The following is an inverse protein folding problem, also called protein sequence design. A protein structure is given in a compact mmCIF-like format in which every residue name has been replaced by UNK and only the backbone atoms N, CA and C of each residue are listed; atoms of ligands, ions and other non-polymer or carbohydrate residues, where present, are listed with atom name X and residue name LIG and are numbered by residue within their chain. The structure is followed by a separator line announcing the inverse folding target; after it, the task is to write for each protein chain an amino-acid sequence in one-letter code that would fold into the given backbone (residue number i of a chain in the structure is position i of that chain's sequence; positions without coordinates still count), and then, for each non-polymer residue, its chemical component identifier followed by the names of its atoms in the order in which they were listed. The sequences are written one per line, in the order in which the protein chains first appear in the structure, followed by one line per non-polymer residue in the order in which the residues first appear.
data_IF_067583129456
#
_entry.id   IF_067583129456
#
_cell.length_a   1.000
_cell.length_b   1.000
_cell.length_c   1.000
_cell.angle_alpha   90.00
_cell.angle_beta   90.00
_cell.angle_gamma   90.00
#
_symmetry.space_group_name_H-M   'P 1'
#
loop_
_entity.id
_entity.type
_entity.pdbx_description
1 polymer ?
#
# COMPACT_ATOMS: atom_id res chain seq x y z
N UNK A 1 -0.25 -21.53 11.96
CA UNK A 1 0.13 -19.90 12.75
C UNK A 1 0.92 -19.15 11.14
N UNK A 2 0.80 -18.35 10.53
CA UNK A 2 -0.11 -17.58 10.58
C UNK A 2 -0.16 -16.82 9.08
N UNK A 3 -0.77 -17.41 7.96
CA UNK A 3 -1.06 -17.10 6.93
C UNK A 3 -1.11 -15.23 6.24
N UNK A 4 -1.91 -14.78 7.07
CA UNK A 4 -2.76 -14.01 6.80
C UNK A 4 -2.12 -12.41 7.30
N UNK A 5 -0.87 -12.52 7.89
CA UNK A 5 -0.15 -11.39 8.67
C UNK A 5 0.54 -10.54 7.10
N UNK A 6 0.36 -11.54 5.86
CA UNK A 6 1.67 -10.65 4.73
C UNK A 6 0.11 -10.09 3.36
N UNK A 7 -0.69 -10.12 3.58
CA UNK A 7 -1.75 -9.55 2.47
C UNK A 7 -1.94 -8.11 2.87
N UNK A 8 -1.77 -7.49 3.80
CA UNK A 8 -1.81 -6.28 4.44
C UNK A 8 -0.71 -5.55 4.94
N UNK A 9 -0.06 -4.87 3.76
CA UNK A 9 1.49 -4.17 4.35
C UNK A 9 0.80 -2.59 4.98
N UNK A 10 1.85 -2.12 5.48
CA UNK A 10 1.99 -1.34 5.99
C UNK A 10 2.64 -0.03 5.40
N UNK A 11 2.54 1.22 5.04
CA UNK A 11 3.07 3.03 4.45
C UNK A 11 4.60 2.48 4.92
N UNK A 12 5.16 2.16 5.72
CA UNK A 12 6.60 1.41 5.40
C UNK A 12 7.18 0.47 4.92
N UNK A 13 6.43 -0.57 5.03
CA UNK A 13 6.68 -1.69 3.88
C UNK A 13 6.52 -1.48 2.33
N UNK A 14 5.76 -0.67 2.18
CA UNK A 14 5.22 -0.59 0.94
C UNK A 14 6.62 0.53 0.08
N UNK A 15 6.70 1.56 1.11
CA UNK A 15 7.69 2.35 1.19
C UNK A 15 9.13 2.03 0.96
N UNK A 16 9.51 0.63 1.70
CA UNK A 16 10.40 0.37 1.08
C UNK A 16 10.68 -0.74 0.11
N UNK A 17 9.37 -0.94 -0.19
CA UNK A 17 9.38 -2.25 -1.67
C UNK A 17 9.89 -1.07 -2.81
N UNK A 18 9.11 0.13 -2.63
CA UNK A 18 9.82 0.55 -4.03
C UNK A 18 10.92 2.03 -3.63
N UNK A 19 10.88 1.88 -2.36
CA UNK A 19 12.58 2.87 -2.26
C UNK A 19 11.77 4.31 -2.36
N UNK A 20 10.88 4.40 -1.86
CA UNK A 20 10.09 6.14 -1.46
C UNK A 20 9.76 6.47 -0.10
N UNK A 21 10.03 7.85 -0.14
CA UNK A 21 9.10 8.33 1.19
C UNK A 21 8.16 7.51 1.61
N UNK A 22 7.83 7.55 2.90
CA UNK A 22 5.92 6.87 3.43
C UNK A 22 5.48 8.20 3.14
N UNK A 23 5.91 9.32 3.00
CA UNK A 23 4.89 10.83 2.07
C UNK A 23 4.74 10.13 1.18
N UNK A 24 5.45 9.68 0.33
CA UNK A 24 5.27 8.98 -1.32
C UNK A 24 4.14 8.41 -1.28
N UNK A 25 4.24 7.55 -0.45
CA UNK A 25 2.93 6.42 -0.16
C UNK A 25 1.77 6.74 0.11
N UNK A 26 2.03 7.53 1.16
CA UNK A 26 0.69 8.30 2.04
C UNK A 26 0.25 9.19 0.57
N UNK A 27 0.88 10.37 0.15
CA UNK A 27 0.27 10.65 -1.20
C UNK A 27 -0.19 9.49 -2.24
N UNK A 28 0.21 8.72 -2.80
CA UNK A 28 -0.76 7.94 -3.34
C UNK A 28 -2.23 7.12 -2.59
N UNK A 29 -1.99 6.96 -1.33
CA UNK A 29 -3.47 6.91 -0.99
C UNK A 29 -4.39 7.63 -0.75
N UNK A 30 -4.12 8.97 -1.00
CA UNK A 30 -4.80 10.38 -1.16
C UNK A 30 -5.16 10.20 -2.47
N UNK A 31 -4.20 10.27 -3.18
CA UNK A 31 -4.49 10.41 -4.96
C UNK A 31 -5.24 9.45 -5.82
N UNK A 32 -5.08 8.44 -5.57
CA UNK A 32 -5.38 7.37 -5.68
C UNK A 32 -6.77 6.74 -5.76
N UNK A 33 -7.75 7.08 -5.91
CA UNK A 33 -8.89 6.17 -5.37
C UNK A 33 -9.49 4.87 -5.35
N UNK A 34 -8.65 3.98 -6.11
CA UNK A 34 -8.78 2.69 -6.50
C UNK A 34 -7.51 1.97 -5.85
N UNK A 35 -6.53 2.64 -5.07
CA UNK A 35 -5.65 1.95 -4.23
C UNK A 35 -6.44 0.80 -3.35
N UNK A 36 -6.22 -0.23 -3.41
CA UNK A 36 -6.61 -1.11 -2.14
C UNK A 36 -6.05 -0.63 -0.69
N UNK A 37 -6.88 0.10 -0.47
CA UNK A 37 -6.55 0.51 1.13
C UNK A 37 -7.29 0.08 2.16
N UNK A 38 -7.00 -0.46 3.24
CA UNK A 38 -7.65 -0.32 4.53
C UNK A 38 -7.37 0.60 5.68
N UNK A 39 -8.20 1.93 6.32
CA UNK A 39 -8.20 2.11 7.62
C UNK A 39 -8.38 1.34 8.54
N UNK A 40 -7.73 1.89 9.67
CA UNK A 40 -7.79 0.69 10.63
C UNK A 40 -7.85 2.02 11.91
N UNK A 41 -8.79 1.34 12.98
CA UNK A 41 -8.66 2.38 14.28
C UNK A 41 -10.20 2.91 14.15
N UNK A 42 -10.43 3.15 15.57
CA UNK A 42 -11.46 4.86 15.79
C UNK A 42 -11.14 5.81 14.75
N UNK A 43 -10.14 5.85 14.75
CA UNK A 43 -9.33 7.17 14.36
C UNK A 43 -9.14 7.48 12.92
N UNK A 44 -9.50 5.86 12.07
CA UNK A 44 -9.16 5.77 10.59
C UNK A 44 -7.63 6.24 10.06
N UNK A 45 -6.53 6.27 10.55
CA UNK A 45 -5.22 7.25 11.09
C UNK A 45 -4.88 5.99 10.45
N UNK A 46 -4.66 4.62 11.17
CA UNK A 46 -3.42 3.82 10.41
C UNK A 46 -4.07 2.77 9.09
N UNK A 47 -3.39 3.31 8.27
CA UNK A 47 -3.58 2.85 6.78
C UNK A 47 -2.69 1.71 6.69
N UNK A 48 -3.48 0.62 5.65
CA UNK A 48 -2.92 -0.64 5.89
C UNK A 48 -3.14 -0.85 3.98
N UNK A 49 -2.00 -1.06 3.41
CA UNK A 49 -2.15 -1.27 2.24
C UNK A 49 -2.22 -2.78 1.15
N UNK A 50 -3.28 -2.84 0.75
CA UNK A 50 -2.89 -4.38 0.20
C UNK A 50 -1.56 -5.08 -0.61
N UNK A 51 -1.31 -5.66 -0.29
CA UNK A 51 0.13 -6.60 -1.11
C UNK A 51 -0.06 -6.74 -2.82
N UNK A 52 -1.55 -6.49 -3.17
CA UNK A 52 -1.24 -6.76 -4.52
C UNK A 52 -1.04 -5.55 -5.09
N UNK A 53 -1.06 -4.91 -4.36
CA UNK A 53 -0.76 -2.92 -5.06
C UNK A 53 1.01 -2.82 -5.18
N UNK A 54 1.78 -3.78 -4.34
CA UNK A 54 3.02 -3.60 -5.15
C UNK A 54 3.63 -4.47 -6.45
N UNK A 55 2.46 -5.31 -7.01
CA UNK A 55 2.16 -5.66 -8.69
C UNK A 55 1.50 -4.69 -9.30
N UNK A 56 0.95 -3.33 -9.02
CA UNK A 56 0.25 -2.83 -10.23
C UNK A 56 1.42 -2.32 -11.35
N UNK A 57 2.50 -2.14 -10.78
CA UNK A 57 3.43 -0.86 -11.10
C UNK A 57 4.35 -2.77 -12.44
N UNK A 58 4.32 -3.81 -12.30
CA UNK A 58 4.38 -4.49 -13.14
C UNK A 58 3.48 -4.58 -14.46
N UNK A 59 2.44 -3.69 -14.26
CA UNK A 59 1.62 -4.03 -15.67
C UNK A 59 1.34 -3.06 -16.35
N UNK A 60 2.93 -2.18 -16.69
CA UNK A 60 3.31 -1.31 -17.44
C UNK A 60 3.48 -2.02 -19.14
N UNK A 61 2.39 -2.30 -19.82
CA UNK A 61 3.27 -2.57 -21.33
C UNK A 61 4.11 -1.87 -21.92
N UNK A 62 5.39 -2.71 -21.93
CA UNK A 62 6.26 -2.10 -22.67
C UNK A 62 5.73 -1.44 -24.25
N UNK A 63 5.83 -0.29 -24.53
CA UNK A 63 5.32 0.63 -25.41
C UNK A 63 6.66 1.33 -26.19
#
# INVERSE_FOLDING_TARGET
MSETAHEWLTVREVAEHFRVSERTVTRWVTTDPNMRVRRIGPSARTIRIHRSELDRDTSLPAA
#
